data_IF_996340280181
#
_entry.id   IF_996340280181
#
_cell.length_a   1.000
_cell.length_b   1.000
_cell.length_c   1.000
_cell.angle_alpha   90.00
_cell.angle_beta   90.00
_cell.angle_gamma   90.00
#
_symmetry.space_group_name_H-M   'P 1'
#
loop_
_entity.id
_entity.type
_entity.pdbx_description
1 polymer ?
#
# COMPACT_ATOMS: atom_id res chain seq x y z
N UNK A 1 -4.77 13.79 -17.98
CA UNK A 1 -4.44 12.20 -17.44
C UNK A 1 -3.41 11.73 -18.11
N UNK A 2 -2.33 12.61 -17.71
CA UNK A 2 -0.91 12.26 -17.91
C UNK A 2 -0.70 10.84 -18.49
N UNK A 3 -1.06 9.56 -17.86
CA UNK A 3 -0.22 8.13 -18.29
C UNK A 3 -1.28 7.63 -19.34
N UNK A 4 -2.26 8.51 -19.71
CA UNK A 4 -3.33 7.96 -20.46
C UNK A 4 -2.78 8.42 -22.12
N UNK A 5 -2.00 9.69 -21.65
CA UNK A 5 -1.28 10.61 -22.81
C UNK A 5 0.10 10.34 -22.94
N UNK A 6 0.09 9.31 -22.53
CA UNK A 6 2.18 9.38 -22.82
C UNK A 6 2.98 9.85 -21.91
N UNK A 7 2.30 11.00 -21.57
CA UNK A 7 3.13 12.03 -20.78
C UNK A 7 3.73 11.18 -19.40
N UNK A 8 4.08 10.50 -19.15
CA UNK A 8 4.49 9.39 -18.08
C UNK A 8 3.78 9.61 -16.64
N UNK A 9 4.98 9.20 -15.62
CA UNK A 9 4.19 9.82 -14.26
C UNK A 9 4.65 11.22 -13.84
N UNK A 10 3.72 12.19 -13.96
CA UNK A 10 4.05 13.25 -13.47
C UNK A 10 2.99 13.91 -12.70
N UNK A 11 3.01 14.88 -11.91
CA UNK A 11 2.50 15.88 -11.41
C UNK A 11 2.17 17.11 -12.19
N UNK A 12 2.55 17.46 -13.00
CA UNK A 12 2.18 18.70 -13.84
C UNK A 12 0.96 18.28 -15.02
N UNK A 13 0.12 19.22 -15.01
CA UNK A 13 -0.65 19.42 -15.56
C UNK A 13 -0.39 19.52 -17.33
N UNK A 14 0.65 20.65 -17.21
CA UNK A 14 1.29 21.08 -18.69
C UNK A 14 2.72 20.70 -18.45
N UNK A 15 2.96 20.56 -19.89
CA UNK A 15 4.75 20.94 -19.94
C UNK A 15 5.44 22.13 -19.61
N UNK A 16 6.61 21.62 -18.84
CA UNK A 16 7.20 20.50 -19.07
C UNK A 16 6.50 19.40 -17.99
N UNK A 17 6.30 18.03 -18.61
CA UNK A 17 6.38 16.81 -17.39
C UNK A 17 7.50 16.32 -16.59
N UNK A 18 7.70 16.41 -15.62
CA UNK A 18 8.90 16.09 -14.68
C UNK A 18 8.17 15.08 -14.23
N UNK A 19 9.36 13.61 -14.04
CA UNK A 19 9.14 12.73 -13.60
C UNK A 19 9.19 12.28 -11.70
N UNK A 20 8.11 12.23 -11.29
CA UNK A 20 7.66 11.96 -9.99
C UNK A 20 8.06 10.69 -9.29
N UNK A 21 8.09 10.78 -7.90
CA UNK A 21 7.50 9.65 -7.19
C UNK A 21 7.30 9.94 -5.80
N UNK A 22 6.40 10.86 -5.48
CA UNK A 22 5.57 11.51 -4.74
C UNK A 22 4.61 10.93 -4.13
N UNK A 23 4.02 9.37 -4.83
CA UNK A 23 2.88 8.59 -4.72
C UNK A 23 3.26 7.89 -5.23
N UNK A 24 3.00 6.09 -4.45
CA UNK A 24 3.22 4.97 -5.31
C UNK A 24 2.02 4.80 -6.68
N UNK A 25 2.72 3.94 -7.11
CA UNK A 25 1.94 3.99 -8.66
C UNK A 25 0.78 3.14 -8.75
N UNK A 26 0.20 2.32 -7.66
CA UNK A 26 -1.36 1.16 -7.73
C UNK A 26 -2.11 1.63 -8.46
N UNK A 27 -2.59 2.77 -7.21
CA UNK A 27 -3.99 3.73 -7.46
C UNK A 27 -3.80 3.98 -9.36
N UNK A 28 -2.80 4.77 -9.38
CA UNK A 28 -3.08 5.74 -10.81
C UNK A 28 -2.69 4.81 -12.07
N UNK A 29 -2.13 3.71 -11.77
CA UNK A 29 -2.28 2.14 -12.36
C UNK A 29 -2.96 2.10 -13.52
N UNK A 30 -3.89 1.43 -11.99
CA UNK A 30 -5.28 0.91 -12.06
C UNK A 30 -6.73 1.73 -12.55
N UNK A 31 -5.96 3.06 -12.58
CA UNK A 31 -6.84 4.10 -12.85
C UNK A 31 -6.78 4.24 -14.76
N UNK A 32 -5.72 4.50 -15.14
CA UNK A 32 -5.10 4.42 -16.25
C UNK A 32 -5.55 3.18 -16.54
N UNK A 33 -5.70 2.10 -17.06
CA UNK A 33 -6.06 0.75 -17.03
C UNK A 33 -7.44 0.46 -17.59
N UNK A 34 -8.26 1.14 -16.32
CA UNK A 34 -9.88 0.84 -16.26
C UNK A 34 -9.86 2.00 -17.34
N UNK A 35 -9.70 3.26 -17.55
CA UNK A 35 -9.79 4.89 -18.33
C UNK A 35 -9.49 4.10 -19.59
N UNK A 36 -8.34 3.70 -20.12
CA UNK A 36 -8.19 2.86 -21.06
C UNK A 36 -9.07 2.06 -21.63
N UNK A 37 -9.77 0.71 -21.61
CA UNK A 37 -10.48 0.40 -21.69
C UNK A 37 -11.96 0.77 -21.78
N UNK A 38 -12.78 1.34 -20.94
CA UNK A 38 -13.56 1.73 -20.28
C UNK A 38 -14.23 3.47 -20.44
N UNK A 39 -13.07 4.15 -20.73
CA UNK A 39 -12.81 5.40 -21.31
C UNK A 39 -12.87 5.71 -20.01
N UNK A 40 -12.49 7.72 -20.29
CA UNK A 40 -12.58 8.35 -18.81
C UNK A 40 -13.86 8.57 -18.70
N UNK A 41 -14.71 7.69 -17.66
CA UNK A 41 -15.87 7.21 -17.16
C UNK A 41 -15.77 7.20 -15.83
N UNK A 42 -15.78 8.01 -14.56
CA UNK A 42 -15.58 8.19 -13.26
C UNK A 42 -16.92 6.90 -12.71
N UNK A 43 -17.85 7.02 -13.17
CA UNK A 43 -18.55 5.86 -12.51
C UNK A 43 -18.29 4.52 -12.53
N UNK A 44 -17.43 4.31 -13.60
CA UNK A 44 -17.16 3.06 -13.87
C UNK A 44 -15.81 2.56 -12.75
N UNK A 45 -15.35 3.58 -12.40
CA UNK A 45 -14.23 3.50 -11.25
C UNK A 45 -15.00 3.09 -9.69
N UNK A 46 -15.75 3.69 -9.69
CA UNK A 46 -17.01 3.26 -8.58
C UNK A 46 -17.80 2.52 -8.59
N UNK A 47 -17.71 1.72 -9.50
CA UNK A 47 -18.59 0.31 -9.59
C UNK A 47 -17.62 -0.41 -9.15
N UNK A 48 -16.19 -0.33 -9.74
CA UNK A 48 -15.21 -1.62 -8.90
C UNK A 48 -14.61 -1.32 -7.85
N UNK A 49 -15.02 -0.01 -7.04
CA UNK A 49 -14.94 0.43 -5.55
C UNK A 49 -16.14 -0.64 -4.93
N UNK A 50 -17.18 -0.57 -5.60
CA UNK A 50 -18.18 -1.67 -4.93
C UNK A 50 -18.16 -3.42 -4.77
N UNK A 51 -17.34 -3.38 -5.91
CA UNK A 51 -17.26 -4.88 -6.17
C UNK A 51 -15.79 -4.72 -5.37
N UNK A 52 -15.09 -4.01 -4.91
CA UNK A 52 -13.65 -4.44 -4.06
C UNK A 52 -14.29 -4.69 -2.96
N UNK A 53 -14.94 -3.39 -2.14
CA UNK A 53 -15.99 -3.34 -1.48
C UNK A 53 -16.60 -5.01 -0.65
N UNK A 54 -17.49 -5.32 -1.69
CA UNK A 54 -17.85 -6.73 -1.66
C UNK A 54 -17.23 -8.07 -1.51
N UNK A 55 -15.74 -7.92 -2.20
CA UNK A 55 -15.13 -9.02 -2.57
C UNK A 55 -14.21 -8.50 -0.88
N UNK A 56 -13.61 -7.66 -0.50
CA UNK A 56 -13.19 -7.27 0.70
C UNK A 56 -14.12 -7.96 2.17
N UNK A 57 -15.33 -7.73 2.23
CA UNK A 57 -16.44 -8.53 2.73
C UNK A 57 -16.81 -10.13 2.91
N UNK A 58 -16.68 -10.45 1.73
CA UNK A 58 -16.79 -12.14 1.83
C UNK A 58 -15.46 -12.96 2.12
N UNK A 59 -14.20 -11.92 1.93
CA UNK A 59 -13.02 -12.74 2.04
C UNK A 59 -12.84 -12.60 3.57
N UNK A 60 -13.12 -12.03 4.57
CA UNK A 60 -12.90 -11.58 5.67
C UNK A 60 -14.26 -12.30 6.11
N UNK A 61 -15.08 -12.17 5.53
CA UNK A 61 -16.26 -13.13 6.44
C UNK A 61 -15.68 -14.90 6.37
N UNK A 62 -15.56 -14.90 5.25
CA UNK A 62 -14.78 -16.40 4.85
C UNK A 62 -13.69 -16.99 5.79
N UNK A 63 -12.83 -16.06 5.74
CA UNK A 63 -11.80 -16.00 6.86
C UNK A 63 -12.10 -16.26 8.03
N UNK A 64 -12.66 -14.92 8.67
CA UNK A 64 -13.35 -15.42 10.09
C UNK A 64 -14.02 -17.05 10.25
N UNK A 65 -14.58 -17.69 9.31
CA UNK A 65 -15.44 -18.14 9.41
C UNK A 65 -14.50 -19.57 9.63
N UNK A 66 -13.83 -19.79 8.74
CA UNK A 66 -12.31 -20.82 8.60
C UNK A 66 -11.92 -20.81 10.49
N UNK A 67 -11.60 -19.52 10.64
CA UNK A 67 -11.12 -19.59 12.36
C UNK A 67 -12.18 -19.62 13.42
N UNK A 68 -13.07 -18.85 13.33
CA UNK A 68 -13.97 -19.24 14.79
C UNK A 68 -15.74 -19.83 14.65
N UNK A 69 -15.85 -20.71 13.17
CA UNK A 69 -16.90 -21.21 12.90
C UNK A 69 -17.46 -20.43 12.06
N UNK A 70 -18.99 -21.08 11.51
CA UNK A 70 -20.00 -20.67 10.52
C UNK A 70 -21.07 -19.72 11.17
N UNK A 71 -20.90 -19.54 12.98
CA UNK A 71 -22.08 -18.48 13.53
C UNK A 71 -21.24 -16.83 12.97
N UNK A 72 -19.86 -17.21 13.55
CA UNK A 72 -19.00 -16.07 13.74
C UNK A 72 -18.65 -15.49 11.67
N UNK A 73 -18.86 -16.18 10.85
CA UNK A 73 -18.64 -15.46 9.19
C UNK A 73 -19.35 -14.98 9.11
N UNK A 74 -20.71 -15.20 9.50
CA UNK A 74 -22.50 -14.30 9.35
C UNK A 74 -22.00 -13.53 9.86
N UNK A 75 -22.29 -13.38 11.12
CA UNK A 75 -22.37 -12.24 12.14
C UNK A 75 -21.55 -11.22 11.74
N UNK A 76 -19.84 -11.82 11.27
CA UNK A 76 -18.88 -10.48 10.86
C UNK A 76 -18.86 -9.87 9.57
N UNK A 77 -19.70 -10.84 8.35
CA UNK A 77 -20.14 -10.40 7.37
C UNK A 77 -21.02 -9.29 7.36
N UNK A 78 -22.19 -9.53 8.38
CA UNK A 78 -23.22 -8.35 8.74
C UNK A 78 -22.75 -7.50 9.01
N UNK A 79 -21.99 -7.29 9.90
CA UNK A 79 -21.16 -6.20 10.68
C UNK A 79 -20.45 -5.71 9.82
N UNK A 80 -19.60 -5.61 9.27
CA UNK A 80 -19.13 -4.97 8.04
C UNK A 80 -19.86 -5.07 6.41
N UNK A 81 -20.85 -5.43 6.62
CA UNK A 81 -22.04 -4.64 5.40
C UNK A 81 -22.44 -3.40 6.27
N UNK A 82 -22.75 -3.36 7.08
CA UNK A 82 -23.24 -2.10 7.70
C UNK A 82 -22.27 -0.92 8.36
N UNK A 83 -20.81 -1.03 8.31
CA UNK A 83 -19.57 -0.11 8.30
C UNK A 83 -20.17 1.22 7.46
N UNK A 84 -20.39 1.58 8.05
CA UNK A 84 -20.58 3.40 7.49
C UNK A 84 -19.33 3.74 6.48
N UNK A 85 -18.05 3.23 7.25
CA UNK A 85 -16.64 3.83 6.51
C UNK A 85 -16.08 3.70 5.42
N UNK A 86 -16.97 2.06 5.29
CA UNK A 86 -16.92 0.87 4.15
C UNK A 86 -17.85 2.10 2.74
N UNK A 87 -18.94 2.24 3.48
CA UNK A 87 -20.27 2.49 2.76
C UNK A 87 -19.58 3.80 1.66
N UNK A 88 -19.37 4.66 2.89
CA UNK A 88 -18.73 6.04 1.93
C UNK A 88 -17.96 6.11 1.76
N UNK A 89 -16.85 5.12 1.72
CA UNK A 89 -15.65 5.33 1.21
C UNK A 89 -16.00 4.03 -0.34
N UNK A 90 -17.07 3.46 -0.41
CA UNK A 90 -17.10 3.20 -2.09
C UNK A 90 -17.76 4.63 -3.07
N UNK A 91 -18.20 5.44 -2.39
CA UNK A 91 -19.11 6.58 -3.15
C UNK A 91 -17.73 7.48 -3.34
N UNK A 92 -16.62 7.62 -3.01
CA UNK A 92 -15.30 8.78 -3.31
C UNK A 92 -14.73 7.69 -4.13
N UNK A 93 -13.97 8.45 -5.01
CA UNK A 93 -12.64 8.31 -5.53
C UNK A 93 -11.46 8.04 -5.14
N UNK A 94 -11.49 7.03 -3.67
CA UNK A 94 -10.26 6.63 -2.90
C UNK A 94 -9.64 5.61 -3.34
N UNK A 95 -8.53 5.28 -2.74
CA UNK A 95 -7.72 4.30 -3.20
C UNK A 95 -7.93 3.47 -1.88
N UNK A 96 -8.69 3.40 -1.13
CA UNK A 96 -9.52 2.74 0.27
C UNK A 96 -9.93 1.23 -0.05
N UNK A 97 -10.36 1.30 -1.19
CA UNK A 97 -11.22 -0.01 -0.96
C UNK A 97 -10.70 -0.79 -2.11
N UNK A 98 -9.81 -0.44 -3.06
CA UNK A 98 -8.97 -1.65 -3.67
C UNK A 98 -7.81 -2.17 -2.63
N UNK A 99 -7.27 -0.90 -1.68
CA UNK A 99 -6.26 -0.97 -0.79
C UNK A 99 -7.31 -2.17 0.22
N UNK A 100 -8.22 -1.81 0.77
CA UNK A 100 -8.82 -2.90 1.46
C UNK A 100 -8.73 -4.41 1.80
N UNK A 101 -9.11 -4.27 0.32
CA UNK A 101 -8.90 -5.80 -0.61
C UNK A 101 -7.94 -6.49 -0.52
N UNK A 102 -6.75 -5.86 -0.96
CA UNK A 102 -5.79 -6.24 -1.33
C UNK A 102 -4.80 -6.61 0.45
N UNK A 103 -5.08 -5.52 1.19
CA UNK A 103 -4.64 -5.97 2.75
C UNK A 103 -5.41 -7.02 3.54
N UNK A 104 -7.23 -7.20 3.20
CA UNK A 104 -7.44 -8.38 3.31
C UNK A 104 -7.23 -9.95 3.21
N UNK A 105 -6.60 -9.76 2.00
CA UNK A 105 -6.23 -10.95 1.07
C UNK A 105 -4.81 -11.28 1.27
N UNK A 106 -4.05 -10.10 1.93
CA UNK A 106 -2.88 -10.36 2.75
C UNK A 106 -3.20 -10.94 3.73
N UNK A 107 -3.78 -10.48 4.51
CA UNK A 107 -4.07 -11.01 6.40
C UNK A 107 -4.64 -12.75 5.89
N UNK A 108 -5.74 -12.32 5.30
CA UNK A 108 -6.15 -13.89 4.74
C UNK A 108 -5.35 -14.66 4.56
N UNK A 109 -4.55 -14.73 3.80
CA UNK A 109 -3.70 -15.74 3.05
C UNK A 109 -2.95 -15.71 4.36
N UNK A 110 -1.97 -15.06 5.01
CA UNK A 110 -1.34 -15.24 6.51
C UNK A 110 -1.69 -16.28 7.29
N UNK A 111 -3.21 -15.76 7.75
CA UNK A 111 -4.04 -16.65 8.38
C UNK A 111 -4.07 -18.09 8.07
N UNK A 112 -4.27 -18.30 6.73
CA UNK A 112 -4.24 -19.47 6.03
C UNK A 112 -2.69 -20.32 6.62
N UNK A 113 -2.12 -19.67 5.59
CA UNK A 113 -0.83 -20.34 5.99
C UNK A 113 -0.19 -20.32 7.70
N UNK A 114 -0.88 -20.07 8.98
CA UNK A 114 -0.54 -20.42 9.93
C UNK A 114 -1.54 -21.61 10.65
N UNK A 115 -2.51 -21.70 10.11
CA UNK A 115 -3.56 -22.57 9.79
C UNK A 115 -2.91 -24.57 9.04
N UNK A 116 -2.49 -24.16 7.70
CA UNK A 116 -2.20 -24.81 7.47
C UNK A 116 -0.60 -25.59 6.98
N UNK A 117 0.06 -24.16 7.36
CA UNK A 117 1.55 -24.81 6.92
C UNK A 117 1.99 -24.26 5.40
N UNK A 118 1.42 -24.36 4.63
CA UNK A 118 1.67 -23.99 3.07
C UNK A 118 2.19 -22.94 2.65
N UNK A 119 3.59 -23.72 1.51
CA UNK A 119 4.19 -22.23 1.35
C UNK A 119 3.52 -21.17 0.49
N UNK A 120 2.47 -21.86 -0.63
CA UNK A 120 1.88 -21.09 -1.82
C UNK A 120 0.93 -20.29 -0.76
N UNK A 121 0.81 -20.28 0.03
CA UNK A 121 -0.04 -19.00 0.76
C UNK A 121 0.65 -18.15 1.12
N UNK A 122 1.82 -18.50 1.78
CA UNK A 122 2.69 -17.61 2.50
C UNK A 122 3.21 -16.40 0.82
N UNK A 123 3.71 -16.98 0.06
CA UNK A 123 3.73 -16.35 -1.43
C UNK A 123 2.60 -15.58 -1.43
N UNK A 124 1.56 -16.30 -1.56
CA UNK A 124 0.43 -15.10 -1.94
C UNK A 124 -0.02 -13.81 -0.78
N UNK A 125 0.32 -14.58 0.29
CA UNK A 125 0.53 -13.20 1.00
C UNK A 125 1.67 -12.23 0.98
N UNK A 126 2.24 -12.53 0.53
CA UNK A 126 3.29 -11.46 0.23
C UNK A 126 3.45 -10.69 -0.89
N UNK A 127 2.70 -11.58 -2.10
CA UNK A 127 2.02 -10.49 -3.32
C UNK A 127 1.27 -9.74 -3.45
N UNK A 128 0.10 -9.89 -2.15
CA UNK A 128 -0.83 -9.29 -1.96
C UNK A 128 -0.40 -8.12 -0.75
N UNK A 129 0.51 -8.77 -0.18
CA UNK A 129 1.09 -7.37 0.71
C UNK A 129 2.16 -6.10 -0.29
N UNK A 130 2.69 -6.52 -1.30
CA UNK A 130 3.48 -5.92 -2.39
C UNK A 130 2.64 -4.82 -2.97
N UNK A 131 1.14 -5.70 -3.64
CA UNK A 131 0.36 -4.93 -4.58
C UNK A 131 -0.88 -4.04 -3.14
N UNK A 132 -0.62 -4.27 -2.44
CA UNK A 132 -1.10 -3.15 -1.13
C UNK A 132 -0.64 -2.00 -0.90
N UNK A 133 1.36 -2.36 -1.01
CA UNK A 133 2.27 -1.41 -1.06
C UNK A 133 2.04 -0.07 -1.66
N UNK A 134 1.89 -1.05 -3.03
CA UNK A 134 2.12 0.02 -4.05
C UNK A 134 0.90 0.36 -3.80
N UNK A 135 -0.27 0.69 -3.73
CA UNK A 135 -1.44 1.16 -3.16
C UNK A 135 -1.24 2.17 -2.17
N UNK A 136 -0.84 2.06 -0.82
CA UNK A 136 -0.38 2.75 0.42
C UNK A 136 0.81 2.01 0.64
N UNK A 137 1.99 3.36 0.86
CA UNK A 137 3.31 2.67 1.28
C UNK A 137 3.18 2.11 2.64
N UNK A 138 2.05 2.57 3.57
CA UNK A 138 2.34 2.45 5.24
C UNK A 138 2.43 0.87 5.56
N UNK A 139 2.16 0.37 4.27
CA UNK A 139 1.90 -1.32 5.09
C UNK A 139 3.55 -1.89 4.13
N UNK A 140 4.58 -1.20 4.09
CA UNK A 140 6.10 -1.42 3.85
C UNK A 140 6.94 -1.92 5.09
N UNK A 141 6.38 -1.91 5.99
CA UNK A 141 7.02 -1.95 7.16
C UNK A 141 6.75 -3.23 7.79
N UNK A 142 5.51 -4.01 7.06
CA UNK A 142 5.03 -5.39 7.59
C UNK A 142 5.63 -6.43 6.76
N UNK A 143 5.93 -6.77 6.17
CA UNK A 143 7.44 -7.69 6.12
C UNK A 143 8.46 -7.96 6.78
N UNK A 144 8.94 -6.75 7.37
CA UNK A 144 9.68 -6.71 8.65
C UNK A 144 9.41 -7.51 9.91
N UNK A 145 8.50 -6.84 10.33
CA UNK A 145 7.55 -7.09 11.31
C UNK A 145 7.16 -8.84 11.27
N UNK A 146 6.60 -9.32 10.45
CA UNK A 146 6.10 -10.40 9.82
C UNK A 146 7.62 -11.47 9.79
N UNK A 147 8.40 -10.85 9.42
CA UNK A 147 10.21 -11.62 9.72
C UNK A 147 10.76 -12.13 11.08
N UNK A 148 10.46 -11.04 11.85
CA UNK A 148 10.55 -11.09 13.52
C UNK A 148 9.96 -12.16 13.85
N UNK A 149 8.40 -12.26 13.82
CA UNK A 149 7.67 -13.31 13.84
C UNK A 149 7.96 -14.57 13.61
N UNK A 150 8.28 -14.59 12.30
CA UNK A 150 8.76 -16.35 12.00
C UNK A 150 10.14 -16.58 12.18
N UNK A 151 11.24 -15.89 12.51
CA UNK A 151 12.44 -16.14 13.73
C UNK A 151 12.10 -16.11 14.86
N UNK A 152 11.40 -15.21 15.51
CA UNK A 152 10.74 -15.64 16.47
C UNK A 152 10.28 -17.35 16.71
N UNK A 153 9.40 -17.73 15.86
CA UNK A 153 9.04 -18.93 15.99
C UNK A 153 9.69 -19.79 15.92
N UNK A 154 10.54 -19.68 14.56
CA UNK A 154 11.84 -20.62 14.44
C UNK A 154 12.60 -20.95 15.36
N UNK A 155 13.43 -19.70 16.15
CA UNK A 155 13.76 -19.83 17.50
C UNK A 155 13.24 -20.73 18.56
N UNK A 156 11.91 -20.26 18.81
CA UNK A 156 11.33 -21.21 20.01
C UNK A 156 11.04 -22.54 19.30
N UNK A 157 10.57 -23.06 18.59
CA UNK A 157 10.57 -24.14 17.99
C UNK A 157 11.72 -24.87 17.62
N UNK A 158 12.88 -24.46 17.41
CA UNK A 158 13.96 -25.27 16.59
C UNK A 158 14.22 -25.46 15.44
N UNK A 159 13.60 -24.98 14.52
CA UNK A 159 12.29 -25.01 13.43
C UNK A 159 13.09 -23.98 12.13
N UNK A 160 14.87 -23.91 12.43
CA UNK A 160 15.41 -22.92 11.55
C UNK A 160 15.44 -23.15 10.81
N UNK A 161 15.50 -24.14 9.84
CA UNK A 161 15.57 -24.74 8.57
C UNK A 161 14.17 -23.98 7.28
N UNK A 162 12.96 -24.65 8.22
CA UNK A 162 11.40 -24.27 8.39
C UNK A 162 11.82 -22.61 7.92
N UNK A 163 12.11 -22.09 9.36
CA UNK A 163 11.83 -20.57 9.25
C UNK A 163 12.52 -20.08 7.93
N UNK A 164 13.74 -20.25 7.81
CA UNK A 164 14.81 -19.76 6.66
C UNK A 164 14.24 -19.80 5.16
N UNK A 165 13.24 -20.93 5.14
CA UNK A 165 12.51 -21.16 3.92
C UNK A 165 11.48 -20.06 3.77
N UNK A 166 10.47 -20.02 4.56
CA UNK A 166 9.65 -19.25 5.04
C UNK A 166 9.41 -17.83 5.20
N UNK A 167 10.92 -17.34 5.57
CA UNK A 167 11.25 -16.07 5.68
C UNK A 167 12.12 -15.33 4.45
N UNK A 168 12.33 -16.70 3.33
CA UNK A 168 13.05 -16.47 2.01
C UNK A 168 11.71 -16.17 1.29
N UNK A 169 10.61 -17.22 1.29
CA UNK A 169 9.15 -17.32 0.40
C UNK A 169 8.42 -15.92 0.81
N UNK A 170 8.39 -15.47 1.92
CA UNK A 170 7.82 -14.01 1.94
C UNK A 170 8.70 -12.44 1.98
N UNK A 171 10.15 -13.03 1.75
CA UNK A 171 10.90 -11.75 1.30
C UNK A 171 11.12 -11.65 0.09
N UNK A 172 10.99 -12.88 -0.85
CA UNK A 172 11.22 -13.22 -2.41
C UNK A 172 9.63 -12.32 -2.66
N UNK A 173 8.74 -12.87 -2.66
CA UNK A 173 7.14 -12.89 -2.94
C UNK A 173 6.50 -11.20 -2.37
N UNK A 174 6.95 -10.33 -1.46
CA UNK A 174 6.75 -9.07 -1.22
C UNK A 174 8.07 -8.24 -2.28
N UNK A 175 9.33 -8.74 -1.98
CA UNK A 175 9.79 -7.29 -2.42
C UNK A 175 10.13 -7.57 -4.41
N UNK A 176 10.38 -8.72 -4.87
CA UNK A 176 9.61 -8.71 -6.28
C UNK A 176 9.01 -8.27 -6.58
N UNK A 177 7.80 -8.04 -6.54
CA UNK A 177 6.64 -7.39 -7.08
C UNK A 177 7.04 -5.56 -6.99
N UNK A 178 8.04 -5.07 -6.16
CA UNK A 178 8.02 -4.03 -5.86
C UNK A 178 9.56 -3.64 -6.43
N UNK A 179 10.07 -4.04 -6.61
CA UNK A 179 11.50 -3.99 -8.00
C UNK A 179 11.07 -3.70 -9.48
N UNK A 180 10.34 -3.81 -9.98
CA UNK A 180 10.00 -2.66 -11.49
C UNK A 180 10.13 -1.15 -10.94
N UNK A 181 9.38 -0.89 -9.89
CA UNK A 181 9.05 0.37 -10.03
C UNK A 181 10.32 1.10 -9.16
N UNK A 182 10.70 0.56 -7.84
CA UNK A 182 12.27 1.14 -7.79
C UNK A 182 13.06 0.66 -8.34
N UNK A 183 13.45 0.23 -9.37
CA UNK A 183 14.41 -0.04 -10.71
C UNK A 183 14.19 1.26 -11.60
N UNK A 184 12.86 1.75 -11.77
CA UNK A 184 12.36 2.71 -12.55
C UNK A 184 12.67 4.03 -12.02
N UNK A 185 12.73 4.21 -10.48
CA UNK A 185 12.98 5.12 -10.01
C UNK A 185 14.91 5.51 -9.84
N UNK A 186 15.10 4.31 -9.19
CA UNK A 186 16.36 4.79 -9.88
C UNK A 186 16.93 5.33 -10.80
N UNK A 187 16.45 5.06 -11.93
CA UNK A 187 17.09 5.21 -13.40
C UNK A 187 16.74 6.71 -13.63
N UNK A 188 15.43 6.30 -13.39
CA UNK A 188 14.74 8.50 -13.80
C UNK A 188 14.76 9.32 -12.49
N UNK A 189 14.93 8.86 -10.93
CA UNK A 189 15.25 10.01 -9.61
C UNK A 189 16.53 9.69 -8.82
N UNK A 190 17.51 8.87 -9.98
CA UNK A 190 18.49 8.72 -9.18
C UNK A 190 17.87 7.77 -7.80
N UNK A 191 17.13 7.26 -6.99
CA UNK A 191 16.28 7.01 -5.82
C UNK A 191 15.88 5.66 -6.21
N UNK A 192 16.29 4.79 -4.43
CA UNK A 192 15.65 3.58 -4.35
C UNK A 192 14.02 3.64 -3.51
N UNK A 193 13.66 4.12 -3.01
CA UNK A 193 12.64 4.78 -2.30
C UNK A 193 11.50 4.80 -3.65
N UNK A 194 10.52 4.09 -3.25
CA UNK A 194 9.52 3.52 -3.75
C UNK A 194 8.19 5.30 -3.34
N UNK A 195 8.61 5.53 -3.08
CA UNK A 195 7.60 6.76 -2.32
C UNK A 195 8.63 8.04 -1.67
N UNK A 196 8.21 9.23 -2.14
CA UNK A 196 9.11 10.21 -1.51
C UNK A 196 7.73 11.23 -0.33
N UNK A 197 7.00 10.36 -0.13
CA UNK A 197 5.66 11.31 0.80
C UNK A 197 5.69 10.92 1.83
N UNK A 198 6.79 9.96 2.52
CA UNK A 198 6.80 9.12 4.12
C UNK A 198 7.75 10.61 4.20
N UNK A 199 9.39 10.42 3.40
CA UNK A 199 10.39 11.77 3.93
C UNK A 199 9.87 12.94 4.18
N UNK A 200 8.74 12.95 3.05
CA UNK A 200 8.18 14.55 3.18
C UNK A 200 7.47 14.92 4.38
N UNK A 201 6.61 13.73 5.00
CA UNK A 201 5.84 14.03 6.00
C UNK A 201 6.84 14.17 6.85
N UNK A 202 7.59 13.33 7.82
CA UNK A 202 8.73 13.31 8.44
C UNK A 202 9.53 14.61 8.36
N UNK A 203 9.71 15.45 7.13
CA UNK A 203 10.05 16.90 7.09
C UNK A 203 9.44 17.91 7.74
N UNK A 204 7.86 17.67 7.21
CA UNK A 204 6.79 18.55 7.44
C UNK A 204 6.39 18.41 9.11
N UNK A 205 6.85 17.58 9.65
CA UNK A 205 5.89 17.36 10.39
C UNK A 205 7.31 17.57 11.54
N UNK A 206 8.09 16.79 11.81
CA UNK A 206 9.26 16.57 13.15
C UNK A 206 10.25 17.27 12.64
N UNK A 207 10.43 17.67 10.99
CA UNK A 207 11.89 18.65 11.06
C UNK A 207 11.09 20.17 10.83
N UNK A 208 9.90 20.72 10.85
CA UNK A 208 9.51 21.46 10.94
C UNK A 208 9.11 22.20 12.55
N UNK A 209 8.55 21.18 13.38
CA UNK A 209 8.82 21.36 14.61
C UNK A 209 9.66 21.33 15.12
N UNK A 210 11.08 20.68 15.25
CA UNK A 210 12.20 21.26 15.39
C UNK A 210 12.63 22.57 14.83
N UNK A 211 12.60 23.22 13.72
CA UNK A 211 13.26 24.20 13.58
C UNK A 211 12.55 25.45 14.39
N UNK A 212 11.17 25.20 14.63
CA UNK A 212 10.06 25.87 15.34
C UNK A 212 10.76 26.04 17.14
N UNK A 213 10.73 25.18 17.44
CA UNK A 213 11.68 24.93 18.96
C UNK A 213 12.91 25.18 18.60
N UNK A 214 14.03 25.64 17.66
CA UNK A 214 15.67 25.82 17.74
C UNK A 214 14.94 27.90 17.19
N UNK A 215 14.43 27.87 16.71
CA UNK A 215 14.17 29.43 16.16
C UNK A 215 12.87 30.28 16.97
N UNK A 216 12.14 29.89 18.08
CA UNK A 216 11.10 30.22 18.56
C UNK A 216 10.06 30.63 17.42
N UNK A 217 10.26 30.63 16.35
CA UNK A 217 8.99 30.73 15.28
C UNK A 217 8.05 29.92 14.81
N UNK A 218 7.03 30.83 14.20
CA UNK A 218 5.75 30.01 13.42
C UNK A 218 5.54 28.80 12.91
N UNK A 219 5.26 27.99 13.40
CA UNK A 219 5.25 26.63 12.28
C UNK A 219 4.87 26.97 10.91
N UNK A 220 3.82 27.88 10.62
CA UNK A 220 3.68 27.93 9.35
C UNK A 220 4.56 29.00 8.29
N UNK A 221 5.33 29.55 8.63
CA UNK A 221 6.72 30.61 8.63
C UNK A 221 7.85 29.05 8.11
N UNK A 222 7.98 28.20 9.40
CA UNK A 222 9.60 27.26 9.01
C UNK A 222 9.02 26.37 8.24
N UNK A 223 7.98 26.04 7.66
CA UNK A 223 7.23 25.24 6.80
C UNK A 223 7.46 25.76 5.41
N UNK A 224 6.92 27.23 5.13
CA UNK A 224 7.64 28.10 3.86
C UNK A 224 8.81 27.85 3.58
N UNK A 225 9.80 28.17 4.78
CA UNK A 225 10.98 28.03 4.81
C UNK A 225 11.54 26.57 3.96
N UNK A 226 11.60 25.54 4.72
CA UNK A 226 11.58 24.25 4.27
C UNK A 226 11.14 23.78 2.92
N UNK A 227 10.03 24.79 2.04
CA UNK A 227 9.75 24.24 0.79
C UNK A 227 10.01 25.24 0.30
N UNK A 228 10.96 26.47 0.21
CA UNK A 228 11.78 27.26 -0.59
C UNK A 228 12.81 26.58 -0.45
N UNK A 229 13.46 26.04 0.37
CA UNK A 229 15.28 25.20 0.36
C UNK A 229 14.86 24.27 -0.26
N UNK A 230 14.09 23.31 -0.29
CA UNK A 230 13.83 22.21 -0.87
C UNK A 230 13.87 22.56 -2.60
N UNK A 231 13.36 23.80 -2.90
CA UNK A 231 12.89 24.13 -4.33
C UNK A 231 14.42 24.56 -4.74
N UNK A 232 15.41 24.96 -4.42
CA UNK A 232 16.69 25.61 -4.48
C UNK A 232 17.56 24.28 -4.73
N UNK A 233 17.31 23.05 -3.65
CA UNK A 233 18.46 21.92 -3.70
C UNK A 233 18.02 21.02 -4.85
N UNK A 234 16.45 21.37 -5.75
CA UNK A 234 16.37 19.94 -6.69
C UNK A 234 16.13 20.64 -7.78
N UNK A 235 17.03 22.28 -8.14
CA UNK A 235 17.29 22.82 -9.54
C UNK A 235 18.95 22.72 -9.70
#
# INVERSE_FOLDING_TARGET
MNLINGHGFSYNEAAPYVPSNFRVPGFPLMLSIVYRVAGVRPWVMLLLHIVFSLATLVLISVTCGIVFGPRSARVCGFLLALCPLDIVGTQVLLREPLFALLNAGFWSAWILYVLRGRWWQLATAGIALALATYVRENTMLLPVVLLMLLGLQALLTRTYRRGLVMAMVLTVSSALPLLPWSLRNHVRLKTWSLSSAGGMTMLNGNGALLLVAKHNADYVQMMHILWQVRRHTLT
#
